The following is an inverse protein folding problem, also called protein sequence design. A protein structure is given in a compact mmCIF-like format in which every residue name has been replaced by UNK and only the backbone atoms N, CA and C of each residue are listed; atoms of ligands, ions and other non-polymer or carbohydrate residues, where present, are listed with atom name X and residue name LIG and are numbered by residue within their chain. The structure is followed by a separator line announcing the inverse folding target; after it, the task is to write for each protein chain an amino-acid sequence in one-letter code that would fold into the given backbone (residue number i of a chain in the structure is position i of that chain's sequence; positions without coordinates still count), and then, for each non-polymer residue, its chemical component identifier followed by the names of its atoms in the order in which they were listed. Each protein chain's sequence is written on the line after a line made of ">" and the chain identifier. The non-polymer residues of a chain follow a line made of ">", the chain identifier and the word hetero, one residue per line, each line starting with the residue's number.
data_IF_001467679902
#
_entry.id   IF_001467679902
#
_cell.length_a   1.000
_cell.length_b   1.000
_cell.length_c   1.000
_cell.angle_alpha   90.00
_cell.angle_beta   90.00
_cell.angle_gamma   90.00
#
_symmetry.space_group_name_H-M   'P 1'
#
loop_
_entity.id
_entity.type
_entity.pdbx_description
1 polymer ?
#
# COMPACT_ATOMS: atom_id res chain seq x y z
N UNK A 1 -0.55 0.10 26.31
CA UNK A 1 -0.82 1.11 26.15
C UNK A 1 -0.77 2.23 26.09
N UNK A 2 -0.08 2.78 25.09
CA UNK A 2 -0.09 3.57 24.26
C UNK A 2 -0.77 4.09 23.17
N UNK A 3 -1.05 2.98 22.45
CA UNK A 3 -1.74 3.07 21.27
C UNK A 3 -3.12 3.89 21.29
N UNK A 4 -3.56 3.95 22.42
CA UNK A 4 -4.84 4.77 22.63
C UNK A 4 -4.90 6.42 22.78
N UNK A 5 -4.00 6.98 22.73
CA UNK A 5 -3.62 8.27 23.13
C UNK A 5 -3.68 8.95 21.96
N UNK A 6 -3.19 8.85 20.57
CA UNK A 6 -3.13 9.28 20.09
C UNK A 6 -4.47 8.96 18.70
N UNK A 7 -5.38 8.19 18.84
CA UNK A 7 -6.78 8.59 18.32
C UNK A 7 -7.77 9.12 18.35
N UNK A 8 -8.13 9.37 20.28
CA UNK A 8 -8.98 9.95 20.64
C UNK A 8 -8.69 11.71 19.96
N UNK A 9 -7.24 12.18 19.92
CA UNK A 9 -7.67 13.30 19.40
C UNK A 9 -8.38 13.86 18.08
N UNK A 10 -8.26 12.58 16.80
CA UNK A 10 -9.09 12.74 15.93
C UNK A 10 -10.79 12.73 15.73
N UNK A 11 -11.41 12.24 16.98
CA UNK A 11 -12.70 11.58 16.96
C UNK A 11 -13.40 13.04 17.49
N UNK A 12 -12.84 13.74 18.09
CA UNK A 12 -13.57 15.38 18.51
C UNK A 12 -13.76 16.20 17.54
N UNK A 13 -13.09 16.37 16.26
CA UNK A 13 -13.80 17.39 15.38
C UNK A 13 -14.51 17.08 14.36
N UNK A 14 -15.03 15.63 14.14
CA UNK A 14 -16.42 15.43 12.85
C UNK A 14 -17.91 15.34 13.59
N UNK A 15 -17.98 15.71 15.14
CA UNK A 15 -18.76 15.54 15.24
C UNK A 15 -20.55 17.10 14.28
N UNK A 16 -19.88 17.47 13.82
CA UNK A 16 -21.04 18.70 13.29
C UNK A 16 -20.86 18.87 11.52
N UNK A 17 -21.07 18.11 10.80
CA UNK A 17 -21.76 18.13 9.41
C UNK A 17 -22.53 17.49 9.06
N UNK A 18 -23.88 17.70 8.91
CA UNK A 18 -24.84 17.77 7.53
C UNK A 18 -25.24 16.32 7.00
N UNK A 19 -25.63 15.50 7.32
CA UNK A 19 -26.48 14.41 6.50
C UNK A 19 -26.66 14.49 4.68
N UNK A 20 -25.94 14.76 3.82
CA UNK A 20 -26.98 14.66 2.68
C UNK A 20 -27.02 13.48 2.08
N UNK A 21 -28.23 13.02 1.37
CA UNK A 21 -28.70 11.93 1.10
C UNK A 21 -28.06 11.89 -0.25
N UNK A 22 -27.23 10.90 -0.17
CA UNK A 22 -26.91 9.62 -1.23
C UNK A 22 -27.84 9.17 -2.42
N UNK A 23 -28.08 9.26 -3.74
CA UNK A 23 -29.04 8.96 -4.86
C UNK A 23 -28.10 7.50 -5.19
N UNK A 24 -28.35 6.63 -5.03
CA UNK A 24 -28.61 5.28 -5.26
C UNK A 24 -28.18 5.15 -6.87
N UNK A 25 -28.60 6.36 -7.59
CA UNK A 25 -28.26 6.51 -9.20
C UNK A 25 -27.19 6.21 -9.89
N UNK A 26 -25.90 7.27 -9.28
CA UNK A 26 -25.42 7.32 -10.08
C UNK A 26 -23.53 6.30 -9.74
N UNK A 27 -24.54 4.95 -8.94
CA UNK A 27 -22.96 4.08 -8.58
C UNK A 27 -23.18 2.95 -9.49
N UNK A 28 -23.34 2.95 -10.38
CA UNK A 28 -23.03 2.18 -11.72
C UNK A 28 -22.39 2.12 -12.87
N UNK A 29 -21.15 2.09 -12.70
CA UNK A 29 -20.27 2.13 -14.24
C UNK A 29 -21.24 0.95 -15.19
N UNK A 30 -21.63 1.18 -16.82
CA UNK A 30 -21.39 0.38 -17.70
C UNK A 30 -20.79 -1.27 -17.83
N UNK A 31 -20.26 -1.52 -16.73
CA UNK A 31 -18.66 -1.82 -17.56
C UNK A 31 -18.26 -2.95 -16.00
N UNK A 32 -19.25 -3.32 -15.02
CA UNK A 32 -18.74 -4.54 -14.01
C UNK A 32 -17.69 -4.16 -13.37
N UNK A 33 -16.97 -3.00 -13.39
CA UNK A 33 -15.77 -2.77 -12.73
C UNK A 33 -15.33 -2.44 -11.42
N UNK A 34 -14.40 -2.73 -10.48
CA UNK A 34 -14.68 -2.49 -9.03
C UNK A 34 -14.56 -1.33 -9.21
N UNK A 35 -14.97 -0.21 -8.26
CA UNK A 35 -15.35 1.01 -7.96
C UNK A 35 -14.60 1.37 -6.92
N UNK A 36 -13.46 1.81 -6.78
CA UNK A 36 -12.12 1.90 -5.69
C UNK A 36 -12.93 2.83 -4.87
N UNK A 37 -12.91 2.90 -3.42
CA UNK A 37 -13.46 3.21 -2.18
C UNK A 37 -13.70 4.72 -2.44
N UNK A 38 -14.43 5.43 -2.04
CA UNK A 38 -15.13 6.86 -2.24
C UNK A 38 -14.07 7.69 -1.32
N UNK A 39 -12.63 7.39 -0.91
CA UNK A 39 -11.78 8.23 0.05
C UNK A 39 -11.12 9.04 -1.15
N UNK A 40 -10.85 9.11 -2.17
CA UNK A 40 -10.49 10.25 -3.58
C UNK A 40 -11.34 11.48 -3.70
N UNK A 41 -13.25 10.96 -3.34
CA UNK A 41 -13.82 11.88 -3.67
C UNK A 41 -14.04 12.48 -2.24
N UNK A 42 -13.77 12.06 -0.93
CA UNK A 42 -13.77 12.73 0.22
C UNK A 42 -13.18 14.02 0.33
N UNK A 43 -11.72 13.45 0.56
CA UNK A 43 -10.42 14.03 0.06
C UNK A 43 -10.24 15.39 -0.73
N UNK A 44 -11.10 15.09 -2.36
CA UNK A 44 -11.23 16.07 -3.11
C UNK A 44 -12.60 17.34 -2.78
N UNK A 45 -13.18 16.99 -1.73
CA UNK A 45 -14.49 17.97 -1.16
C UNK A 45 -13.90 18.70 0.30
N UNK A 46 -12.76 18.37 0.84
CA UNK A 46 -12.29 19.21 1.76
C UNK A 46 -11.28 19.89 1.77
N UNK A 47 -10.52 19.54 1.00
CA UNK A 47 -9.09 20.46 0.74
C UNK A 47 -9.58 21.32 -0.68
N UNK A 48 -10.20 22.22 -0.75
CA UNK A 48 -9.99 23.68 -1.45
C UNK A 48 -8.94 23.55 -2.37
N UNK A 49 -9.05 23.11 -3.57
CA UNK A 49 -8.14 23.46 -5.00
C UNK A 49 -6.62 22.54 -4.18
N UNK A 50 -6.55 21.63 -3.58
CA UNK A 50 -5.78 20.94 -3.63
C UNK A 50 -5.79 19.57 -4.39
N UNK A 51 -5.36 19.54 -5.94
CA UNK A 51 -5.25 18.62 -7.09
C UNK A 51 -4.02 18.45 -6.53
N UNK A 52 -3.84 17.51 -5.38
CA UNK A 52 -2.40 16.54 -5.35
C UNK A 52 -3.05 15.33 -6.44
N UNK A 53 -2.82 15.74 -7.58
CA UNK A 53 -2.44 14.61 -8.59
C UNK A 53 -1.60 13.46 -7.50
N UNK A 54 -2.01 11.93 -7.22
CA UNK A 54 -1.46 11.16 -6.54
C UNK A 54 -0.92 10.75 -7.60
N UNK A 55 -0.13 10.56 -8.09
CA UNK A 55 0.86 10.59 -9.38
C UNK A 55 1.24 8.92 -8.71
N UNK A 56 -0.07 7.76 -8.90
CA UNK A 56 0.10 6.07 -8.79
C UNK A 56 0.78 5.59 -9.60
N UNK A 57 2.15 4.96 -9.69
CA UNK A 57 2.82 4.25 -10.47
C UNK A 57 3.10 5.19 -11.91
N UNK A 58 3.62 6.58 -12.07
CA UNK A 58 3.65 7.25 -12.89
C UNK A 58 5.41 6.77 -12.89
N UNK A 59 5.90 6.40 -14.16
CA UNK A 59 7.14 5.64 -14.31
C UNK A 59 8.17 7.08 -15.55
N UNK A 60 6.64 8.44 -15.91
CA UNK A 60 7.34 9.21 -16.82
C UNK A 60 7.68 10.76 -16.11
N UNK A 61 7.73 10.56 -14.58
CA UNK A 61 8.10 11.72 -13.55
C UNK A 61 9.24 11.95 -13.47
N UNK A 62 10.18 13.09 -14.20
CA UNK A 62 11.58 12.88 -14.35
C UNK A 62 11.59 13.36 -12.52
N UNK A 63 12.37 12.72 -12.19
CA UNK A 63 13.12 12.71 -10.49
C UNK A 63 14.14 11.88 -10.28
N UNK A 64 14.83 12.34 -9.14
CA UNK A 64 15.89 10.65 -9.11
C UNK A 64 15.67 9.95 -9.10
N UNK A 65 13.78 9.88 -8.11
CA UNK A 65 13.52 8.05 -8.00
C UNK A 65 13.25 7.39 -8.77
N UNK A 66 12.57 8.04 -10.38
CA UNK A 66 12.65 7.71 -11.39
C UNK A 66 13.75 6.99 -12.08
N UNK A 67 14.93 7.27 -11.63
CA UNK A 67 16.52 6.72 -12.37
C UNK A 67 16.88 5.84 -11.97
N UNK A 68 16.46 5.98 -10.11
CA UNK A 68 16.33 4.06 -9.10
C UNK A 68 16.10 2.94 -10.09
N UNK A 69 14.89 3.85 -10.14
CA UNK A 69 13.35 3.08 -10.02
C UNK A 69 13.97 2.19 -12.24
N UNK A 70 14.25 3.33 -13.22
CA UNK A 70 14.65 2.38 -14.18
C UNK A 70 16.02 1.91 -14.43
N UNK A 71 16.84 1.63 -13.59
CA UNK A 71 18.21 1.12 -13.02
C UNK A 71 18.18 -0.29 -12.77
N UNK A 72 17.28 -0.20 -11.60
CA UNK A 72 16.24 -1.15 -11.12
C UNK A 72 15.94 -2.05 -11.94
N UNK A 73 14.50 -1.62 -13.23
CA UNK A 73 14.34 -2.83 -13.45
C UNK A 73 15.13 -2.97 -15.08
N UNK A 74 16.24 -2.16 -15.59
CA UNK A 74 17.46 -2.23 -16.33
C UNK A 74 17.94 -3.67 -15.88
N UNK A 75 18.51 -3.52 -14.73
CA UNK A 75 18.88 -4.75 -13.96
C UNK A 75 18.40 -5.80 -13.98
N UNK A 76 17.76 -5.98 -13.24
CA UNK A 76 16.51 -6.84 -13.61
C UNK A 76 16.12 -7.73 -14.58
N UNK A 77 16.23 -6.52 -16.14
CA UNK A 77 16.12 -7.47 -17.04
C UNK A 77 17.00 -7.81 -17.95
N UNK A 78 17.81 -7.66 -17.18
CA UNK A 78 19.38 -8.10 -18.06
C UNK A 78 19.67 -9.24 -17.27
N UNK A 79 19.63 -9.31 -16.13
CA UNK A 79 19.84 -10.67 -14.94
C UNK A 79 18.99 -11.41 -14.75
N UNK A 80 17.64 -11.43 -14.91
CA UNK A 80 16.41 -12.52 -14.48
C UNK A 80 16.23 -13.56 -15.58
N UNK A 81 17.21 -14.40 -15.42
CA UNK A 81 17.34 -15.33 -16.15
C UNK A 81 16.66 -16.79 -16.34
N UNK A 82 16.63 -17.61 -16.35
CA UNK A 82 15.85 -18.84 -16.45
C UNK A 82 17.04 -19.63 -15.15
N UNK A 83 18.13 -19.75 -15.90
CA UNK A 83 18.97 -19.95 -15.30
C UNK A 83 19.11 -19.48 -13.57
N UNK A 84 19.21 -18.15 -13.67
CA UNK A 84 19.02 -17.11 -12.10
C UNK A 84 18.15 -17.59 -11.65
N UNK A 85 16.57 -17.91 -11.87
CA UNK A 85 15.66 -18.02 -11.29
C UNK A 85 15.42 -19.52 -11.05
N UNK A 86 16.27 -20.56 -11.26
CA UNK A 86 16.51 -22.08 -10.97
C UNK A 86 17.05 -21.79 -9.85
N UNK A 87 18.34 -21.28 -9.85
CA UNK A 87 19.26 -21.52 -8.99
C UNK A 87 18.25 -20.81 -7.26
N UNK A 88 17.92 -19.45 -8.07
CA UNK A 88 17.30 -18.82 -6.58
C UNK A 88 16.19 -19.66 -6.30
N UNK A 89 15.39 -20.69 -6.90
CA UNK A 89 14.28 -21.20 -6.48
C UNK A 89 14.49 -22.38 -5.28
N UNK A 90 16.30 -23.26 -5.59
CA UNK A 90 16.83 -24.36 -5.60
C UNK A 90 17.30 -23.66 -3.80
N UNK A 91 17.70 -22.08 -4.31
CA UNK A 91 18.23 -21.86 -2.86
C UNK A 91 16.81 -21.38 -1.65
N UNK A 92 16.57 -20.97 -2.11
CA UNK A 92 15.17 -20.33 -1.35
C UNK A 92 14.49 -21.03 -0.92
N UNK A 93 14.26 -22.30 -1.70
CA UNK A 93 13.22 -23.21 -1.51
C UNK A 93 13.63 -24.37 -0.53
N UNK A 94 14.77 -24.36 0.49
CA UNK A 94 15.45 -24.66 1.70
C UNK A 94 15.18 -24.73 2.75
N UNK A 95 14.75 -22.82 2.77
CA UNK A 95 13.95 -22.53 3.98
C UNK A 95 14.52 -22.72 5.30
N UNK A 96 16.23 -22.93 5.15
CA UNK A 96 17.25 -23.00 6.21
C UNK A 96 18.19 -21.90 6.18
N UNK A 97 17.91 -20.36 5.63
CA UNK A 97 18.76 -18.74 6.14
C UNK A 97 17.88 -18.78 7.49
N UNK A 98 17.13 -18.03 7.93
CA UNK A 98 17.18 -17.91 9.18
C UNK A 98 15.28 -18.54 9.70
N UNK A 99 15.02 -18.72 11.21
CA UNK A 99 13.69 -19.02 11.82
C UNK A 99 13.23 -17.54 12.59
N UNK A 100 12.43 -17.12 12.34
CA UNK A 100 11.63 -16.10 13.13
C UNK A 100 10.17 -15.87 12.79
N UNK A 101 9.28 -15.25 13.76
CA UNK A 101 8.22 -14.93 13.97
C UNK A 101 7.64 -14.15 12.51
N UNK A 102 6.49 -13.82 12.15
CA UNK A 102 5.85 -12.80 11.56
C UNK A 102 6.34 -11.61 11.75
N UNK A 103 6.26 -11.21 13.00
CA UNK A 103 6.35 -9.80 13.55
C UNK A 103 7.75 -9.29 13.76
N UNK A 104 9.08 -10.14 13.61
CA UNK A 104 10.10 -10.06 13.60
C UNK A 104 10.94 -10.20 12.04
N UNK A 105 10.11 -10.64 11.18
CA UNK A 105 9.82 -10.61 9.58
C UNK A 105 9.58 -9.29 9.20
N UNK A 106 8.83 -8.90 10.04
CA UNK A 106 8.04 -6.97 9.28
C UNK A 106 8.97 -6.19 9.99
N UNK A 107 9.84 -6.30 11.24
CA UNK A 107 10.40 -5.50 11.51
C UNK A 107 11.76 -5.20 10.98
N UNK A 108 12.37 -6.69 10.39
CA UNK A 108 13.32 -6.30 9.36
C UNK A 108 13.27 -5.21 8.06
N UNK A 109 11.90 -4.97 7.62
CA UNK A 109 11.28 -4.28 6.89
C UNK A 109 11.22 -3.01 7.13
N UNK A 110 11.47 -2.26 8.51
CA UNK A 110 11.95 -1.08 8.99
C UNK A 110 13.04 -0.54 8.54
N UNK A 111 14.01 -1.08 7.69
CA UNK A 111 15.55 -0.67 7.39
C UNK A 111 15.36 -0.63 6.49
N UNK A 112 14.20 -1.57 5.38
CA UNK A 112 14.01 -1.74 3.75
C UNK A 112 13.58 -0.73 3.07
N UNK A 113 13.98 -0.37 1.85
CA UNK A 113 12.80 0.82 1.34
C UNK A 113 13.00 0.05 -0.44
N UNK A 114 11.52 -0.64 -0.85
CA UNK A 114 11.64 -0.72 -2.14
C UNK A 114 11.85 -0.01 -3.34
N UNK A 115 13.37 -0.16 -3.94
CA UNK A 115 13.90 0.74 -5.11
C UNK A 115 12.72 0.43 -6.08
N UNK A 116 12.36 -0.66 -6.02
CA UNK A 116 11.58 -0.63 -7.62
C UNK A 116 10.24 0.30 -7.68
N UNK A 117 9.67 0.73 -6.62
CA UNK A 117 8.66 1.52 -6.34
C UNK A 117 8.70 2.78 -6.56
N UNK A 118 7.78 3.77 -7.36
CA UNK A 118 8.12 4.77 -7.85
C UNK A 118 7.31 5.85 -6.68
N UNK A 119 6.43 5.37 -6.17
CA UNK A 119 5.30 6.05 -5.17
C UNK A 119 6.13 6.25 -3.85
N UNK A 120 6.91 5.58 -3.29
CA UNK A 120 7.20 5.00 -1.97
C UNK A 120 8.65 5.08 -1.48
N UNK A 121 8.86 5.95 -0.34
CA UNK A 121 10.43 6.12 -0.28
C UNK A 121 10.51 5.77 1.36
N UNK A 122 8.89 5.54 1.67
CA UNK A 122 9.23 4.98 3.22
C UNK A 122 9.70 3.11 3.70
N UNK A 123 10.01 3.36 4.79
CA UNK A 123 9.99 1.65 4.95
C UNK A 123 9.19 0.85 4.72
N UNK A 124 9.35 -0.03 4.00
CA UNK A 124 8.34 -1.30 3.85
C UNK A 124 7.00 -1.65 4.60
N UNK A 125 8.14 -1.90 6.02
CA UNK A 125 6.64 -2.28 7.11
C UNK A 125 6.04 -1.15 7.05
N UNK A 126 5.88 0.08 6.95
CA UNK A 126 4.40 1.14 6.48
C UNK A 126 3.55 0.72 5.61
N UNK A 127 4.00 0.28 4.33
CA UNK A 127 2.88 -0.42 3.07
C UNK A 127 2.04 -1.39 4.10
N UNK A 128 2.91 -2.64 4.79
CA UNK A 128 2.36 -3.46 4.88
C UNK A 128 1.10 -3.52 6.14
N UNK A 129 1.92 -2.18 7.04
CA UNK A 129 0.36 -2.08 8.30
C UNK A 129 -0.42 -1.20 7.65
N UNK A 130 -0.22 -0.31 6.29
CA UNK A 130 -1.14 0.92 5.91
C UNK A 130 -2.11 -0.23 4.77
N UNK A 131 -1.75 -1.16 4.29
CA UNK A 131 -2.41 -2.19 3.70
C UNK A 131 -3.43 -2.93 4.36
N UNK A 132 -2.74 -3.17 5.54
CA UNK A 132 -3.78 -4.44 6.39
C UNK A 132 -4.81 -3.50 7.25
N UNK A 133 -4.66 -2.62 8.08
CA UNK A 133 -5.32 -1.29 8.06
C UNK A 133 -6.46 -0.94 7.75
N UNK A 134 -6.51 -0.62 6.10
CA UNK A 134 -6.75 -0.22 4.94
C UNK A 134 -7.82 -1.37 4.68
N UNK A 135 -7.60 -2.78 4.78
CA UNK A 135 -8.35 -3.80 4.61
C UNK A 135 -9.28 -4.61 5.71
N UNK A 136 -8.41 -3.86 6.86
CA UNK A 136 -9.27 -4.18 8.11
C UNK A 136 -10.65 -2.95 8.17
N UNK A 137 -10.40 -2.29 7.49
CA UNK A 137 -11.81 -0.98 7.84
C UNK A 137 -12.72 -1.33 6.60
N UNK A 138 -12.12 -1.23 5.95
CA UNK A 138 -13.18 -1.93 4.54
C UNK A 138 -13.90 -3.58 4.59
N UNK A 139 -12.89 -4.46 5.18
CA UNK A 139 -13.32 -6.16 4.75
C UNK A 139 -13.58 -6.33 6.66
N UNK A 140 -14.15 -5.96 7.52
CA UNK A 140 -13.66 -6.10 9.11
C UNK A 140 -14.23 -7.44 9.31
N UNK A 141 -14.82 -8.39 8.79
CA UNK A 141 -15.21 -9.70 9.36
C UNK A 141 -14.13 -10.91 8.25
N UNK A 142 -13.26 -9.92 7.61
CA UNK A 142 -12.18 -10.84 6.88
C UNK A 142 -10.62 -11.09 7.54
N UNK A 143 -10.66 -11.41 8.87
CA UNK A 143 -9.43 -11.49 9.33
C UNK A 143 -8.20 -12.30 8.72
N UNK A 144 -8.69 -13.22 7.88
CA UNK A 144 -7.49 -13.84 6.78
C UNK A 144 -6.96 -12.86 5.88
N UNK A 145 -7.99 -12.05 5.14
CA UNK A 145 -7.54 -11.09 4.49
C UNK A 145 -6.62 -9.69 5.30
N UNK A 146 -7.10 -9.40 6.08
CA UNK A 146 -6.06 -8.82 6.80
C UNK A 146 -4.56 -8.85 7.21
N UNK A 147 -4.86 -10.15 7.59
CA UNK A 147 -3.26 -10.52 7.69
C UNK A 147 -2.56 -11.01 6.34
N UNK A 148 -3.20 -11.32 5.21
CA UNK A 148 -2.88 -11.62 3.87
C UNK A 148 -2.90 -10.55 3.67
N UNK A 149 -2.84 -8.86 3.46
CA UNK A 149 -1.89 -7.77 3.38
C UNK A 149 -1.45 -7.36 4.29
N UNK A 150 -0.94 -8.12 5.34
CA UNK A 150 0.24 -7.81 6.56
C UNK A 150 1.65 -8.50 5.62
N UNK A 151 1.08 -9.81 5.20
CA UNK A 151 1.91 -10.76 4.98
C UNK A 151 2.47 -10.73 3.07
N UNK A 152 1.79 -9.95 2.22
CA UNK A 152 2.36 -9.89 1.08
C UNK A 152 3.27 -9.78 0.09
#
# INVERSE_FOLDING_TARGET
>A
MILFFFFDDIEAGIEERHKVAIDENELKTSDGGFVAPYISTLLATISGNLFLKMHNRDYHVESERQKGVEEFYRTNHINQTVDFVKRMREECGKMERVEMSIWECCELLNEYVDESDPDLDEPQIQHLLQTAEAIRKDYPDEDWLHLTALIH
#
